data_IF_729360965137
#
_entry.id   IF_729360965137
#
_cell.length_a   1.000
_cell.length_b   1.000
_cell.length_c   1.000
_cell.angle_alpha   90.00
_cell.angle_beta   90.00
_cell.angle_gamma   90.00
#
_symmetry.space_group_name_H-M   'P 1'
#
loop_
_entity.id
_entity.type
_entity.pdbx_description
1 polymer ?
#
# COMPACT_ATOMS: atom_id res chain seq x y z
N UNK A 1 20.40 -0.19 -5.41
CA UNK A 1 21.33 -1.38 -5.60
C UNK A 1 21.75 -2.23 -4.32
N UNK A 2 21.59 -3.25 -3.90
CA UNK A 2 21.39 -3.82 -2.66
C UNK A 2 22.60 -4.90 -3.58
N UNK A 3 23.87 -4.79 -2.18
CA UNK A 3 25.12 -5.20 -2.74
C UNK A 3 24.92 -6.72 -2.05
N UNK A 4 25.60 -7.95 -2.65
CA UNK A 4 25.93 -9.32 -2.72
C UNK A 4 26.46 -9.13 -1.66
N UNK A 5 27.22 -10.33 -1.12
CA UNK A 5 28.28 -10.88 -0.17
C UNK A 5 27.57 -10.61 1.67
N UNK A 6 28.35 -11.84 2.28
CA UNK A 6 29.11 -13.10 2.55
C UNK A 6 28.51 -14.06 3.26
N UNK A 7 28.61 -15.86 2.72
CA UNK A 7 28.34 -16.45 3.89
C UNK A 7 29.82 -16.59 4.44
N UNK A 8 29.55 -16.25 5.84
CA UNK A 8 30.74 -16.90 6.95
C UNK A 8 30.36 -17.40 7.93
N UNK A 9 30.80 -18.88 8.04
CA UNK A 9 30.86 -19.66 8.92
C UNK A 9 30.82 -19.38 10.26
N UNK A 10 29.62 -20.57 11.03
CA UNK A 10 29.96 -20.47 12.52
C UNK A 10 30.54 -21.24 13.13
N UNK A 11 31.88 -20.75 13.50
CA UNK A 11 32.39 -21.24 14.71
C UNK A 11 32.12 -21.14 15.76
N UNK A 12 32.14 -22.38 16.63
CA UNK A 12 31.70 -22.60 18.11
C UNK A 12 32.89 -22.12 18.98
N UNK A 13 32.07 -21.50 20.47
CA UNK A 13 32.37 -21.10 21.87
C UNK A 13 33.63 -20.69 22.32
N UNK A 14 33.67 -20.00 22.60
CA UNK A 14 33.47 -20.01 24.30
C UNK A 14 32.43 -19.01 25.49
N UNK A 15 31.82 -19.12 26.16
CA UNK A 15 31.71 -18.52 27.48
C UNK A 15 32.99 -17.96 28.17
N UNK A 16 32.68 -16.85 28.98
CA UNK A 16 33.59 -16.34 29.51
C UNK A 16 33.03 -14.97 30.17
N UNK A 17 32.13 -14.51 31.37
CA UNK A 17 32.10 -13.50 32.09
C UNK A 17 32.64 -12.18 31.53
N UNK A 18 31.93 -11.04 31.86
CA UNK A 18 32.39 -9.86 32.33
C UNK A 18 31.71 -8.47 31.49
N UNK A 19 31.23 -7.90 32.07
CA UNK A 19 31.30 -6.22 31.62
C UNK A 19 29.73 -5.82 31.21
N UNK A 20 28.52 -5.30 31.69
CA UNK A 20 27.90 -4.19 31.94
C UNK A 20 28.17 -3.49 30.25
N UNK A 21 27.37 -3.55 29.36
CA UNK A 21 26.89 -2.46 28.33
C UNK A 21 26.29 -3.39 27.47
N UNK A 22 25.13 -1.99 27.35
CA UNK A 22 23.98 -2.25 25.97
C UNK A 22 23.43 -3.45 25.61
N UNK A 23 22.37 -3.13 26.37
CA UNK A 23 20.70 -1.82 25.66
C UNK A 23 21.19 -2.25 24.11
N UNK A 24 20.36 -2.42 23.41
CA UNK A 24 19.95 -1.93 21.77
C UNK A 24 19.97 -3.34 21.19
N UNK A 25 18.82 -3.14 20.11
CA UNK A 25 18.75 -3.86 18.81
C UNK A 25 17.87 -5.16 18.94
N UNK A 26 16.72 -5.32 19.57
CA UNK A 26 15.65 -6.08 19.24
C UNK A 26 14.82 -4.91 18.86
N UNK A 27 15.43 -4.32 17.44
CA UNK A 27 14.25 -3.62 16.73
C UNK A 27 14.51 -4.92 15.81
N UNK A 28 12.81 -5.88 15.80
CA UNK A 28 12.57 -6.99 14.72
C UNK A 28 12.12 -5.92 13.68
N UNK A 29 13.13 -6.28 13.24
CA UNK A 29 12.97 -6.55 11.06
C UNK A 29 11.44 -6.41 10.77
N UNK A 30 10.68 -5.41 11.38
CA UNK A 30 9.56 -5.38 10.62
C UNK A 30 9.24 -5.06 9.24
N UNK A 31 9.42 -6.24 8.42
CA UNK A 31 9.50 -5.64 7.09
C UNK A 31 8.36 -4.61 6.91
N UNK A 32 8.41 -3.48 6.83
CA UNK A 32 7.63 -2.56 6.20
C UNK A 32 7.16 -3.01 4.48
N UNK A 33 6.33 -3.65 4.88
CA UNK A 33 5.88 -3.86 3.43
C UNK A 33 4.50 -3.04 3.54
N UNK A 34 5.11 -2.15 1.56
CA UNK A 34 5.14 -1.16 0.65
C UNK A 34 3.56 0.01 1.42
N UNK A 35 4.64 0.84 2.04
CA UNK A 35 4.36 1.96 1.62
C UNK A 35 4.86 3.02 0.96
N UNK A 36 6.13 2.79 0.26
CA UNK A 36 6.86 3.41 -0.69
C UNK A 36 6.23 2.93 -2.12
N UNK A 37 6.66 3.54 -2.95
CA UNK A 37 6.63 3.15 -4.28
C UNK A 37 4.65 3.62 -4.91
N UNK A 38 4.15 3.90 -4.55
CA UNK A 38 2.69 4.33 -4.66
C UNK A 38 2.29 5.84 -5.88
N UNK A 39 2.12 5.71 -7.06
CA UNK A 39 2.36 6.85 -7.64
C UNK A 39 0.56 6.80 -8.54
N UNK A 40 0.39 8.12 -8.52
CA UNK A 40 -1.23 8.65 -9.28
C UNK A 40 -0.60 8.19 -10.68
N UNK A 41 -1.55 7.22 -11.38
CA UNK A 41 -1.64 7.00 -12.87
C UNK A 41 -3.08 7.48 -13.09
N UNK A 42 -2.89 7.90 -14.68
CA UNK A 42 -4.42 7.64 -15.29
C UNK A 42 -4.72 7.20 -16.66
N UNK A 43 -3.96 5.71 -16.48
CA UNK A 43 -4.38 4.76 -17.13
C UNK A 43 -5.81 3.75 -16.53
N UNK A 44 -6.51 3.91 -17.24
CA UNK A 44 -7.66 3.29 -17.07
C UNK A 44 -8.01 1.54 -17.47
N UNK A 45 -6.62 1.21 -17.64
CA UNK A 45 -6.56 -0.46 -18.19
C UNK A 45 -5.54 -1.17 -17.10
N UNK A 46 -5.80 -2.34 -17.19
CA UNK A 46 -4.61 -2.99 -16.41
C UNK A 46 -4.31 -4.47 -17.28
N UNK A 47 -3.58 -4.97 -17.17
CA UNK A 47 -3.17 -6.14 -17.38
C UNK A 47 -3.05 -7.62 -16.06
N UNK A 48 -3.18 -8.86 -16.29
CA UNK A 48 -3.37 -9.65 -16.01
C UNK A 48 -2.33 -9.74 -14.18
N UNK A 49 -1.42 -9.72 -14.74
CA UNK A 49 -0.14 -9.72 -13.53
C UNK A 49 0.77 -8.35 -13.36
N UNK A 50 -0.27 -6.81 -13.96
CA UNK A 50 -0.09 -5.78 -13.16
C UNK A 50 0.45 -5.75 -11.65
N UNK A 51 1.03 -4.85 -11.36
CA UNK A 51 0.98 -3.95 -10.04
C UNK A 51 -0.11 -4.17 -9.20
N UNK A 52 -0.49 -3.95 -8.07
CA UNK A 52 -2.04 -3.82 -7.35
C UNK A 52 -2.18 -2.01 -7.75
N UNK A 53 -3.76 -2.35 -8.24
CA UNK A 53 -4.09 -0.32 -8.52
C UNK A 53 -4.84 -0.57 -7.81
N UNK A 54 -5.53 0.95 -7.21
CA UNK A 54 -6.60 1.08 -6.57
C UNK A 54 -7.17 2.70 -7.65
N UNK A 55 -8.19 2.52 -7.36
CA UNK A 55 -8.91 3.97 -7.99
C UNK A 55 -10.04 4.24 -7.75
N UNK A 56 -10.58 5.29 -7.71
CA UNK A 56 -11.40 6.38 -6.77
C UNK A 56 -12.71 6.20 -7.93
N UNK A 57 -14.01 6.15 -7.75
CA UNK A 57 -14.58 6.49 -8.53
C UNK A 57 -15.05 7.85 -8.54
N UNK A 58 -15.47 8.38 -9.81
CA UNK A 58 -15.38 10.26 -9.88
C UNK A 58 -16.79 10.62 -9.50
N UNK A 59 -17.95 9.86 -9.11
CA UNK A 59 -19.15 9.90 -9.28
C UNK A 59 -19.75 8.44 -7.96
N UNK A 60 -20.71 8.89 -6.58
CA UNK A 60 -21.21 10.55 -6.50
C UNK A 60 -19.67 11.36 -5.70
N UNK A 61 -19.29 12.47 -6.47
CA UNK A 61 -18.30 13.49 -5.48
C UNK A 61 -18.63 14.49 -4.48
N UNK A 62 -18.84 13.71 -2.93
CA UNK A 62 -18.96 14.53 -1.66
C UNK A 62 -17.96 15.00 -1.12
N UNK A 63 -16.94 15.27 -2.40
CA UNK A 63 -15.70 16.29 -1.56
C UNK A 63 -14.58 15.25 -0.39
N UNK A 64 -14.32 14.11 -0.43
CA UNK A 64 -13.58 13.47 0.40
C UNK A 64 -12.50 13.35 -0.58
N UNK A 65 -11.31 13.40 0.29
CA UNK A 65 -10.19 13.09 -0.39
C UNK A 65 -9.45 12.10 0.24
N UNK A 66 -9.00 10.59 -0.41
CA UNK A 66 -8.42 9.39 -0.02
C UNK A 66 -6.98 9.56 -0.11
N UNK A 67 -6.70 9.47 1.55
CA UNK A 67 -5.21 9.33 1.50
C UNK A 67 -4.69 7.56 1.15
N UNK A 68 -3.70 7.06 0.48
CA UNK A 68 -3.20 5.78 0.71
C UNK A 68 -1.37 5.85 0.44
N UNK A 69 -1.04 5.53 1.70
CA UNK A 69 0.62 5.80 2.17
C UNK A 69 0.82 6.80 2.09
N UNK A 70 1.77 7.56 0.90
CA UNK A 70 1.78 8.92 0.73
C UNK A 70 1.10 9.35 -0.31
N UNK A 71 0.54 9.05 -1.53
CA UNK A 71 -0.53 9.81 -2.22
C UNK A 71 -1.72 10.05 -1.36
N UNK A 72 -2.31 11.01 -2.40
CA UNK A 72 -3.63 11.63 -1.97
C UNK A 72 -4.16 11.26 -3.34
N UNK A 73 -5.55 10.43 -3.35
CA UNK A 73 -6.58 10.34 -4.92
C UNK A 73 -7.90 10.95 -4.51
N UNK A 74 -8.28 12.09 -5.60
CA UNK A 74 -9.39 12.47 -6.04
C UNK A 74 -10.32 11.61 -6.60
N UNK A 75 -11.51 12.00 -6.41
CA UNK A 75 -11.98 11.22 -7.37
C UNK A 75 -12.02 10.74 -9.03
N UNK A 76 -12.13 9.53 -9.47
CA UNK A 76 -11.73 9.71 -10.89
C UNK A 76 -10.35 9.35 -10.86
N UNK A 77 -9.36 9.35 -10.15
CA UNK A 77 -8.09 9.10 -9.89
C UNK A 77 -7.83 7.76 -9.63
N UNK A 78 -6.47 7.25 -9.86
CA UNK A 78 -5.96 5.73 -9.98
C UNK A 78 -4.56 6.03 -9.07
N UNK A 79 -4.20 5.03 -8.25
CA UNK A 79 -2.63 4.98 -7.56
C UNK A 79 -2.59 3.23 -8.22
N UNK A 80 -0.79 3.71 -8.71
CA UNK A 80 -0.29 1.93 -9.11
C UNK A 80 0.89 1.81 -8.09
N UNK A 81 0.98 0.67 -7.70
CA UNK A 81 2.39 0.51 -6.79
C UNK A 81 3.37 0.11 -7.47
N UNK A 82 4.31 0.05 -7.03
CA UNK A 82 5.77 -0.05 -7.72
C UNK A 82 5.43 -1.80 -8.13
N UNK A 83 6.21 -2.18 -9.64
CA UNK A 83 6.06 -3.32 -9.88
C UNK A 83 6.49 -4.68 -8.86
N UNK A 84 7.64 -4.76 -8.10
CA UNK A 84 8.04 -5.50 -7.42
C UNK A 84 7.14 -5.50 -6.24
N UNK A 85 5.90 -4.75 -5.99
CA UNK A 85 5.06 -4.86 -4.72
C UNK A 85 4.04 -6.19 -5.43
N UNK A 86 4.20 -6.96 -4.37
CA UNK A 86 2.58 -8.06 -4.31
C UNK A 86 1.53 -7.79 -4.30
N UNK A 87 1.35 -7.02 -3.36
CA UNK A 87 0.10 -6.15 -2.47
C UNK A 87 0.14 -6.63 -1.19
N UNK A 88 -0.89 -6.89 -0.16
CA UNK A 88 -1.40 -7.20 0.69
C UNK A 88 -2.29 -6.05 1.44
N UNK A 89 -2.23 -6.19 3.27
CA UNK A 89 -3.26 -5.32 3.77
C UNK A 89 -2.90 -3.22 3.78
N UNK A 90 -3.67 -2.61 2.76
CA UNK A 90 -3.27 -1.36 2.81
C UNK A 90 -4.35 -0.53 3.58
N UNK A 91 -3.92 0.62 4.40
CA UNK A 91 -4.59 1.70 5.05
C UNK A 91 -4.79 2.64 4.34
N UNK A 92 -5.83 2.66 4.17
CA UNK A 92 -6.54 3.57 2.85
C UNK A 92 -7.59 4.80 4.42
N UNK A 93 -7.28 6.12 4.15
CA UNK A 93 -7.43 7.30 5.22
C UNK A 93 -8.58 8.10 3.84
N UNK A 94 -9.64 8.05 4.64
CA UNK A 94 -10.74 9.38 4.03
C UNK A 94 -10.53 10.76 4.81
N UNK A 95 -10.40 11.89 4.00
CA UNK A 95 -10.37 12.77 5.07
C UNK A 95 -12.12 14.13 4.30
N UNK A 96 -12.45 14.32 5.33
CA UNK A 96 -13.86 15.43 4.43
C UNK A 96 -13.32 16.99 4.64
N UNK A 97 -14.09 17.74 4.31
CA UNK A 97 -14.01 19.14 4.08
C UNK A 97 -13.61 20.02 5.38
N UNK A 98 -14.48 19.52 6.09
CA UNK A 98 -14.50 20.08 8.02
C UNK A 98 -12.88 19.04 8.29
N UNK A 99 -11.97 18.32 7.76
CA UNK A 99 -10.76 17.60 7.98
C UNK A 99 -10.75 16.78 8.98
N UNK A 100 -12.09 16.20 9.41
CA UNK A 100 -12.62 14.77 10.18
C UNK A 100 -11.87 13.62 9.14
N UNK A 101 -11.22 12.53 9.71
CA UNK A 101 -10.46 11.66 9.40
C UNK A 101 -10.79 10.35 9.43
N UNK A 102 -11.35 9.36 8.49
CA UNK A 102 -11.76 8.07 8.91
C UNK A 102 -10.90 7.09 8.19
N UNK A 103 -10.22 5.78 8.82
CA UNK A 103 -9.15 4.89 8.48
C UNK A 103 -9.83 3.51 7.96
N UNK A 104 -9.63 2.91 7.08
CA UNK A 104 -10.01 1.33 6.87
C UNK A 104 -9.17 0.44 6.35
N UNK A 105 -8.62 -0.65 6.75
CA UNK A 105 -7.37 -1.43 5.96
C UNK A 105 -8.65 -2.30 4.84
N UNK A 106 -7.90 -2.13 3.98
CA UNK A 106 -8.11 -2.69 2.59
C UNK A 106 -7.51 -3.56 1.84
N UNK A 107 -7.22 -5.42 1.22
CA UNK A 107 -6.82 -6.16 0.79
C UNK A 107 -6.65 -5.58 -0.82
N UNK A 108 -5.30 -5.12 -0.89
CA UNK A 108 -5.06 -5.12 -2.57
C UNK A 108 -3.97 -6.32 -3.12
N UNK A 109 -4.29 -6.74 -4.32
CA UNK A 109 -3.27 -7.70 -4.74
C UNK A 109 -3.04 -7.27 -6.49
N UNK A 110 -1.95 -8.11 -6.81
CA UNK A 110 -1.74 -8.23 -7.95
C UNK A 110 -2.66 -8.75 -9.12
N UNK A 111 -2.62 -7.92 -9.92
CA UNK A 111 -3.41 -8.39 -11.32
C UNK A 111 -5.19 -8.30 -10.87
N UNK A 112 -5.43 -7.31 -9.84
CA UNK A 112 -6.71 -6.90 -9.43
C UNK A 112 -6.60 -5.39 -9.71
N UNK A 113 -7.50 -4.78 -10.41
CA UNK A 113 -8.08 -3.34 -9.54
C UNK A 113 -8.81 -2.94 -8.31
N UNK A 114 -8.53 -2.69 -7.48
CA UNK A 114 -9.44 -2.37 -6.39
C UNK A 114 -10.57 -0.49 -6.63
N UNK A 115 -11.67 -0.98 -6.95
CA UNK A 115 -12.49 0.62 -7.02
C UNK A 115 -12.97 0.66 -5.70
N UNK A 116 -12.91 2.19 -4.94
CA UNK A 116 -12.99 2.91 -3.95
C UNK A 116 -14.81 3.61 -4.32
N UNK A 117 -15.68 3.62 -3.84
CA UNK A 117 -16.67 4.83 -3.32
C UNK A 117 -16.65 5.14 -2.34
N UNK A 118 -16.61 6.55 -1.95
CA UNK A 118 -17.07 7.17 -0.75
C UNK A 118 -18.35 7.36 -0.47
N UNK A 119 -18.95 7.29 0.01
CA UNK A 119 -20.33 7.52 0.51
C UNK A 119 -20.13 9.00 0.98
N UNK A 120 -21.31 9.93 1.19
CA UNK A 120 -21.65 11.38 1.99
C UNK A 120 -20.68 10.94 3.38
N UNK A 121 -20.95 10.38 4.38
CA UNK A 121 -20.88 10.08 5.31
C UNK A 121 -19.21 9.59 5.48
N UNK A 122 -18.26 9.12 4.74
CA UNK A 122 -16.51 9.27 4.48
C UNK A 122 -16.31 8.26 4.54
N UNK A 123 -17.36 7.23 4.60
CA UNK A 123 -17.41 5.64 4.06
C UNK A 123 -16.99 4.81 3.34
N UNK A 124 -16.05 3.86 2.97
CA UNK A 124 -15.66 3.10 1.73
C UNK A 124 -16.10 1.96 1.35
N UNK A 125 -16.67 1.85 0.48
CA UNK A 125 -17.01 0.85 -0.56
C UNK A 125 -15.86 0.51 -1.39
N UNK A 126 -16.24 -1.39 -1.01
CA UNK A 126 -15.21 -1.24 -2.72
C UNK A 126 -15.49 -2.88 -2.88
N UNK A 127 -15.16 -2.57 -4.34
CA UNK A 127 -15.28 -3.10 -5.42
C UNK A 127 -14.23 -3.61 -5.85
N UNK A 128 -14.09 -5.14 -6.53
CA UNK A 128 -12.52 -5.38 -6.56
C UNK A 128 -12.76 -6.62 -8.07
N UNK A 129 -12.12 -6.18 -9.20
CA UNK A 129 -11.98 -7.12 -10.34
C UNK A 129 -11.25 -7.34 -11.03
N UNK A 130 -10.80 -8.60 -11.86
CA UNK A 130 -9.58 -8.56 -12.08
C UNK A 130 -8.79 -7.83 -13.62
N UNK A 131 -7.64 -8.19 -13.48
CA UNK A 131 -7.16 -6.89 -14.24
C UNK A 131 -7.19 -7.85 -15.40
N UNK A 132 -7.88 -7.46 -16.68
CA UNK A 132 -8.07 -8.03 -17.64
C UNK A 132 -8.07 -7.47 -19.25
N UNK A 133 -7.28 -6.41 -19.02
CA UNK A 133 -7.27 -5.38 -20.24
C UNK A 133 -8.05 -4.87 -20.82
N UNK A 134 -9.63 -4.71 -20.19
CA UNK A 134 -10.37 -3.42 -19.95
C UNK A 134 -10.37 -2.52 -19.69
N UNK A 135 -11.37 -1.41 -20.21
CA UNK A 135 -10.98 -0.31 -19.11
C UNK A 135 -11.86 -0.48 -17.81
N UNK A 136 -11.85 -0.06 -16.64
CA UNK A 136 -12.79 -0.27 -15.94
C UNK A 136 -13.12 1.85 -15.51
N UNK A 137 -14.63 1.33 -15.67
CA UNK A 137 -15.16 2.82 -14.72
C UNK A 137 -14.61 3.67 -13.84
N UNK A 138 -14.92 4.77 -14.02
CA UNK A 138 -14.31 5.65 -12.34
C UNK A 138 -15.73 6.35 -12.44
#
# INVERSE_FOLDING_TARGET
MCHKLARAAAARLPAAIGGLALASLLVAAGACAGREGWRVDAARTCERRAAPRLCVRAEPDYGHVLGLADVELLPGECAVAGPEVRGGLLRVTTRDRQGQTRRRWIPAGKGRVTLLRVDEAGRLEIERSACDSRPFEL
#
